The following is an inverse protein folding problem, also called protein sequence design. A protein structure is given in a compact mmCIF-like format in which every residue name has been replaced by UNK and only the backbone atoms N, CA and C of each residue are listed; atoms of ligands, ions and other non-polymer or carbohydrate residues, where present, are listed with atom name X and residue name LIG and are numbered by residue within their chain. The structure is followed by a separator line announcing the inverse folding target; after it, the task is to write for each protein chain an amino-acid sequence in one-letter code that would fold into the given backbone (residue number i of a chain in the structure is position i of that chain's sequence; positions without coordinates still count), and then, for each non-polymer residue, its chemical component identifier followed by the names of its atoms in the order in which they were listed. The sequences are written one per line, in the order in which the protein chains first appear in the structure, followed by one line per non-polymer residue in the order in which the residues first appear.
data_IF_855146999293
#
_entry.id   IF_855146999293
#
_cell.length_a   1.000
_cell.length_b   1.000
_cell.length_c   1.000
_cell.angle_alpha   90.00
_cell.angle_beta   90.00
_cell.angle_gamma   90.00
#
_symmetry.space_group_name_H-M   'P 1'
#
loop_
_entity.id
_entity.type
_entity.pdbx_description
1 polymer ?
#
# COMPACT_ATOMS: atom_id res chain seq x y z
N UNK A 1 -4.79 -7.86 12.27
CA UNK A 1 -5.57 -8.30 11.25
C UNK A 1 -4.99 -8.10 9.80
N UNK A 2 -4.87 -6.93 9.47
CA UNK A 2 -4.32 -6.49 7.95
C UNK A 2 -2.74 -6.77 8.07
N UNK A 3 -1.85 -6.45 9.25
CA UNK A 3 -0.51 -6.66 9.08
C UNK A 3 -0.45 -8.27 8.92
N UNK A 4 -0.69 -8.99 9.05
CA UNK A 4 -0.99 -10.60 9.53
C UNK A 4 -1.23 -10.97 7.61
N UNK A 5 -2.42 -10.60 7.39
CA UNK A 5 -3.07 -10.60 6.54
C UNK A 5 -1.78 -10.14 4.53
N UNK A 6 -1.57 -8.70 4.87
CA UNK A 6 -0.63 -8.80 4.08
C UNK A 6 1.17 -9.13 3.72
N UNK A 7 1.30 -9.76 4.80
CA UNK A 7 2.34 -10.74 5.29
C UNK A 7 2.22 -11.70 4.60
N UNK A 8 1.16 -12.77 4.80
CA UNK A 8 0.74 -14.20 4.42
C UNK A 8 0.36 -13.71 2.28
N UNK A 9 -0.02 -12.43 1.87
CA UNK A 9 -0.27 -12.01 0.81
C UNK A 9 0.97 -12.16 0.21
N UNK A 10 2.21 -11.24 0.82
CA UNK A 10 3.60 -11.42 0.41
C UNK A 10 4.16 -12.61 0.44
N UNK A 11 3.98 -13.81 1.39
CA UNK A 11 4.66 -14.98 0.96
C UNK A 11 3.70 -15.33 -0.16
N UNK A 12 2.40 -15.55 -0.26
CA UNK A 12 2.09 -16.45 -1.37
C UNK A 12 2.71 -15.74 -2.56
N UNK A 13 2.52 -14.47 -2.80
CA UNK A 13 2.84 -14.23 -3.96
C UNK A 13 4.43 -13.10 -4.43
N UNK A 14 5.02 -14.22 -3.81
CA UNK A 14 6.72 -13.91 -3.78
C UNK A 14 7.18 -13.70 -4.89
N UNK A 15 7.67 -12.71 -5.20
CA UNK A 15 8.32 -12.20 -6.82
C UNK A 15 7.48 -11.59 -7.36
N UNK A 16 6.53 -11.54 -7.31
CA UNK A 16 5.31 -11.61 -8.10
C UNK A 16 4.27 -10.00 -7.70
N UNK A 17 3.52 -9.21 -8.75
CA UNK A 17 3.00 -7.94 -8.83
C UNK A 17 1.60 -7.91 -8.43
N UNK A 18 1.07 -7.74 -6.81
CA UNK A 18 -0.30 -7.90 -6.58
C UNK A 18 -1.21 -6.54 -7.00
N UNK A 19 -2.18 -6.43 -7.10
CA UNK A 19 -3.08 -5.45 -7.10
C UNK A 19 -3.92 -5.20 -5.63
N UNK A 20 -4.26 -4.47 -5.05
CA UNK A 20 -5.20 -4.06 -4.16
C UNK A 20 -5.99 -3.04 -4.51
N UNK A 21 -7.11 -3.41 -4.85
CA UNK A 21 -8.15 -2.61 -4.89
C UNK A 21 -9.70 -3.03 -3.74
N UNK A 22 -9.66 -1.48 -3.16
CA UNK A 22 -10.26 -1.07 -1.82
C UNK A 22 -10.72 0.54 -1.49
N UNK A 23 -11.26 0.69 -0.69
CA UNK A 23 -11.66 2.12 -0.13
C UNK A 23 -10.40 2.62 0.59
N UNK A 24 -10.43 3.93 0.49
CA UNK A 24 -9.22 4.75 0.99
C UNK A 24 -9.09 4.74 2.20
N UNK A 25 -9.74 4.00 3.23
CA UNK A 25 -9.72 4.44 4.68
C UNK A 25 -8.61 2.94 4.91
N UNK A 26 -9.22 2.04 4.08
CA UNK A 26 -8.25 0.26 4.26
C UNK A 26 -7.13 0.37 3.72
N UNK A 27 -7.02 1.42 2.66
CA UNK A 27 -5.67 1.57 1.89
C UNK A 27 -5.01 2.31 2.61
N UNK A 28 -5.04 2.88 3.53
CA UNK A 28 -4.63 3.97 4.40
C UNK A 28 -4.06 3.21 5.16
N UNK A 29 -4.44 2.63 5.94
CA UNK A 29 -4.18 1.37 7.04
C UNK A 29 -3.35 0.22 6.75
N UNK A 30 -3.51 -0.26 5.48
CA UNK A 30 -2.61 -0.90 4.69
C UNK A 30 -1.22 -0.28 4.76
N UNK A 31 -1.37 0.86 3.98
CA UNK A 31 0.09 1.88 3.43
C UNK A 31 1.01 1.91 5.18
N UNK A 32 0.16 2.72 6.22
CA UNK A 32 0.55 2.68 7.25
C UNK A 32 1.47 1.50 8.08
N UNK A 33 0.71 0.08 7.68
CA UNK A 33 0.97 -0.98 8.85
C UNK A 33 2.52 -1.34 7.68
N UNK A 34 2.66 -1.34 5.80
CA UNK A 34 3.39 -1.63 5.20
C UNK A 34 4.55 -0.55 5.32
N UNK A 35 4.24 0.60 5.79
CA UNK A 35 5.48 1.83 6.40
C UNK A 35 5.63 1.09 7.58
N UNK A 36 5.32 0.28 8.65
CA UNK A 36 5.70 0.72 10.19
C UNK A 36 5.23 1.50 10.61
N UNK A 37 4.39 3.00 10.43
CA UNK A 37 3.98 3.78 11.08
C UNK A 37 2.64 3.83 11.85
N UNK A 38 2.76 4.37 12.73
CA UNK A 38 1.44 4.66 14.40
C UNK A 38 0.32 5.63 13.44
N UNK A 39 -0.83 4.62 14.46
CA UNK A 39 -1.97 5.25 13.32
C UNK A 39 -1.88 7.00 13.81
N UNK A 40 -1.33 7.38 14.58
CA UNK A 40 -1.38 8.84 14.42
C UNK A 40 -0.91 9.44 12.92
N UNK A 41 -0.43 8.31 11.95
CA UNK A 41 -0.02 8.87 10.86
C UNK A 41 -1.22 8.68 9.98
N UNK A 42 -2.70 8.00 10.35
CA UNK A 42 -3.51 7.90 9.40
C UNK A 42 -4.02 8.71 8.20
N UNK A 43 -4.38 10.37 8.56
CA UNK A 43 -4.54 11.43 7.81
C UNK A 43 -3.12 12.07 7.30
N UNK A 44 -1.83 11.83 7.67
CA UNK A 44 -0.84 12.45 6.87
C UNK A 44 -0.60 11.28 5.18
N UNK A 45 -1.83 10.43 5.04
CA UNK A 45 -1.67 10.26 3.10
C UNK A 45 -3.32 11.16 2.27
N UNK A 46 -2.84 11.39 1.35
CA UNK A 46 -3.89 12.09 0.79
C UNK A 46 -3.77 10.62 -0.57
N UNK A 47 -5.64 9.69 -0.60
CA UNK A 47 -5.62 9.06 -1.65
C UNK A 47 -6.66 9.10 -2.44
N UNK A 48 -6.19 9.97 -3.24
CA UNK A 48 -7.15 10.18 -4.06
C UNK A 48 -8.25 9.05 -4.70
N UNK A 49 -9.42 9.39 -5.22
CA UNK A 49 -10.26 7.91 -6.36
C UNK A 49 -9.65 8.21 -8.14
N UNK A 50 -9.72 6.50 -7.54
CA UNK A 50 -8.79 6.36 -9.15
C UNK A 50 -7.06 6.44 -8.69
N UNK A 51 -6.54 7.34 -8.33
CA UNK A 51 -4.62 6.98 -7.67
C UNK A 51 -4.99 5.57 -7.77
N UNK A 52 -3.51 5.27 -7.76
CA UNK A 52 -2.73 3.78 -7.22
C UNK A 52 -1.41 4.53 -6.77
N UNK A 53 -1.00 3.50 -5.52
CA UNK A 53 -0.08 3.65 -4.39
C UNK A 53 0.75 2.36 -4.61
N UNK A 54 2.39 2.45 -5.00
CA UNK A 54 3.38 1.57 -4.88
C UNK A 54 4.02 1.29 -4.09
N UNK A 55 4.09 0.10 -3.43
CA UNK A 55 5.16 -0.74 -2.23
C UNK A 55 5.86 -1.45 -2.65
N UNK A 56 7.06 -1.31 -2.33
CA UNK A 56 8.04 -2.34 -2.70
C UNK A 56 8.63 -3.16 -1.93
N UNK A 57 8.10 -4.55 -1.61
CA UNK A 57 8.81 -4.99 -0.13
C UNK A 57 10.18 -6.02 -1.05
N UNK A 58 10.69 -6.28 -0.02
CA UNK A 58 12.52 -7.25 -0.25
C UNK A 58 12.11 -8.34 -0.02
N UNK A 59 12.72 -9.33 -1.34
CA UNK A 59 12.18 -11.01 -1.30
C UNK A 59 12.56 -11.21 0.01
N UNK A 60 11.35 -12.38 0.14
CA UNK A 60 11.53 -13.32 1.71
C UNK A 60 11.40 -12.51 2.38
N UNK A 61 11.10 -11.07 2.57
CA UNK A 61 10.94 -9.56 3.63
C UNK A 61 9.42 -8.72 3.54
N UNK A 62 8.43 -9.32 4.36
CA UNK A 62 7.18 -8.63 4.06
C UNK A 62 6.50 -7.87 5.26
N UNK A 63 7.33 -7.28 5.77
CA UNK A 63 7.35 -7.03 7.05
C UNK A 63 7.44 -5.63 7.14
N UNK A 64 8.00 -4.61 6.15
CA UNK A 64 8.36 -3.48 5.87
C UNK A 64 8.76 -3.38 4.38
N UNK A 65 8.02 -1.90 3.77
CA UNK A 65 7.94 -2.10 2.55
C UNK A 65 9.17 -0.57 1.82
N UNK A 66 9.21 -0.17 1.03
CA UNK A 66 9.50 0.93 0.37
C UNK A 66 8.33 1.29 -0.37
N UNK A 67 7.78 3.14 0.05
CA UNK A 67 6.79 2.98 -1.08
C UNK A 67 7.62 4.03 -2.11
N UNK A 68 7.28 3.50 -3.14
CA UNK A 68 8.12 3.77 -4.68
C UNK A 68 7.11 4.91 -5.30
N UNK A 69 5.68 4.68 -5.12
CA UNK A 69 4.70 6.04 -5.70
C UNK A 69 3.91 5.92 -4.84
N UNK A 70 3.25 7.15 -4.23
CA UNK A 70 2.22 7.70 -3.89
C UNK A 70 1.31 8.72 -4.59
N UNK A 71 -0.14 7.67 -4.14
CA UNK A 71 -1.10 9.00 -4.90
C UNK A 71 -1.08 9.39 -6.34
N UNK A 72 -0.62 8.45 -7.72
CA UNK A 72 -0.20 8.82 -8.78
C UNK A 72 -1.68 8.87 -9.25
N UNK A 73 -2.77 9.90 -9.86
CA UNK A 73 -3.14 9.70 -11.03
C UNK A 73 -3.40 10.25 -12.32
N UNK A 74 -1.80 10.17 -12.51
CA UNK A 74 -1.30 10.55 -13.71
C UNK A 74 -1.85 10.15 -15.21
N UNK A 75 -2.57 9.40 -14.84
CA UNK A 75 -3.14 8.38 -16.04
C UNK A 75 -4.64 8.86 -16.22
N UNK A 76 -5.27 9.83 -15.54
CA UNK A 76 -6.64 10.70 -15.00
C UNK A 76 -6.41 12.02 -16.18
N UNK A 77 -6.18 11.86 -17.52
CA UNK A 77 -6.47 12.91 -18.69
C UNK A 77 -7.01 13.90 -18.20
N UNK A 78 -7.88 14.36 -17.29
CA UNK A 78 -8.92 15.11 -16.47
C UNK A 78 -8.94 15.68 -15.34
N UNK A 79 -7.93 15.53 -14.81
CA UNK A 79 -7.87 16.11 -13.18
C UNK A 79 -6.77 16.91 -13.15
#
# INVERSE_FOLDING_TARGET
MIKKDLANLGEVHNGERIAIIAHAGILRLALLCSLGLPLSYYWRFVLSNTSFTVLQYRENVFNLAVLAVLNDYSHLSNR
#
